data_IF_843339346239
#
_entry.id   IF_843339346239
#
_cell.length_a   1.000
_cell.length_b   1.000
_cell.length_c   1.000
_cell.angle_alpha   90.00
_cell.angle_beta   90.00
_cell.angle_gamma   90.00
#
_symmetry.space_group_name_H-M   'P 1'
#
loop_
_entity.id
_entity.type
_entity.pdbx_description
1 polymer ?
#
# COMPACT_ATOMS: atom_id res chain seq x y z
N UNK A 1 57.07 -76.35 8.93
CA UNK A 1 55.85 -76.99 7.96
C UNK A 1 54.84 -75.74 7.81
N UNK A 2 54.42 -75.35 6.60
CA UNK A 2 53.29 -74.84 5.96
C UNK A 2 53.39 -73.12 5.90
N UNK A 3 53.90 -72.67 5.13
CA UNK A 3 53.89 -71.50 4.68
C UNK A 3 52.43 -70.68 4.87
N UNK A 4 51.73 -70.04 5.08
CA UNK A 4 50.99 -69.32 4.56
C UNK A 4 50.52 -67.75 4.07
N UNK A 5 50.82 -67.38 2.84
CA UNK A 5 50.83 -65.84 2.43
C UNK A 5 48.99 -64.87 2.56
N UNK A 6 49.40 -64.17 3.08
CA UNK A 6 48.46 -63.71 3.32
C UNK A 6 48.28 -62.66 1.98
N UNK A 7 47.07 -62.43 1.31
CA UNK A 7 47.02 -61.20 0.23
C UNK A 7 46.25 -60.15 0.61
N UNK A 8 47.01 -58.88 0.62
CA UNK A 8 46.44 -57.52 1.02
C UNK A 8 45.42 -56.88 -0.12
N UNK A 9 44.18 -57.16 0.22
CA UNK A 9 43.60 -56.18 -1.29
C UNK A 9 43.14 -55.29 -0.44
N UNK A 10 43.65 -54.02 -1.38
CA UNK A 10 43.47 -52.99 -1.67
C UNK A 10 42.19 -52.51 -2.20
N UNK A 11 41.10 -52.12 -1.30
CA UNK A 11 40.08 -51.22 -1.93
C UNK A 11 39.98 -50.20 -1.82
N UNK A 12 40.77 -49.66 -3.19
CA UNK A 12 40.29 -47.89 -3.36
C UNK A 12 38.48 -47.62 -3.33
N UNK A 13 38.40 -46.81 -2.25
CA UNK A 13 37.34 -45.89 -2.55
C UNK A 13 37.01 -44.52 -3.35
N UNK A 14 36.71 -44.79 -4.27
CA UNK A 14 36.31 -43.56 -5.36
C UNK A 14 35.13 -42.55 -4.25
N UNK A 15 35.55 -41.70 -3.53
CA UNK A 15 34.64 -40.83 -3.68
C UNK A 15 34.13 -39.82 -4.43
N UNK A 16 33.04 -40.01 -4.97
CA UNK A 16 32.10 -39.45 -5.83
C UNK A 16 31.49 -37.91 -5.28
N UNK A 17 32.43 -36.97 -5.58
CA UNK A 17 31.66 -35.52 -4.96
C UNK A 17 30.74 -35.05 -5.30
N UNK A 18 29.51 -35.60 -5.39
CA UNK A 18 28.04 -35.27 -6.02
C UNK A 18 28.12 -33.50 -5.65
N UNK A 19 28.43 -32.59 -7.14
CA UNK A 19 28.27 -31.60 -6.93
C UNK A 19 26.78 -31.03 -7.01
N UNK A 20 26.21 -30.98 -5.84
CA UNK A 20 24.76 -30.29 -5.12
C UNK A 20 24.82 -29.39 -6.65
N UNK A 21 24.47 -29.33 -7.62
CA UNK A 21 24.02 -27.78 -8.28
C UNK A 21 22.59 -27.57 -7.05
N UNK A 22 23.26 -26.15 -7.23
CA UNK A 22 22.24 -25.07 -6.11
C UNK A 22 21.62 -24.39 -7.36
N UNK A 23 20.22 -25.10 -7.59
CA UNK A 23 19.73 -24.14 -8.59
C UNK A 23 19.18 -22.79 -8.27
N UNK A 24 19.67 -22.01 -8.40
CA UNK A 24 18.88 -20.59 -7.78
C UNK A 24 17.74 -19.98 -8.45
N UNK A 25 16.88 -20.29 -7.82
CA UNK A 25 15.64 -20.31 -7.95
C UNK A 25 15.74 -18.67 -7.70
N UNK A 26 16.14 -18.09 -8.54
CA UNK A 26 15.19 -16.58 -8.67
C UNK A 26 14.17 -16.77 -8.33
N UNK A 27 13.63 -15.65 -7.25
CA UNK A 27 12.47 -15.11 -7.34
C UNK A 27 11.72 -14.76 -8.98
N UNK A 28 10.73 -14.29 -8.96
CA UNK A 28 10.48 -14.21 -10.09
C UNK A 28 10.61 -12.70 -10.31
N UNK A 29 11.26 -11.86 -10.90
CA UNK A 29 11.33 -10.07 -10.64
C UNK A 29 9.86 -9.70 -10.67
N UNK A 30 9.60 -9.10 -10.68
CA UNK A 30 8.02 -8.83 -10.16
C UNK A 30 7.72 -8.56 -12.00
N UNK A 31 7.41 -8.94 -12.70
CA UNK A 31 6.99 -8.36 -14.08
C UNK A 31 6.57 -6.92 -14.06
N UNK A 32 7.49 -6.70 -14.94
CA UNK A 32 6.65 -5.10 -15.30
C UNK A 32 5.40 -5.21 -15.62
N UNK A 33 4.70 -4.65 -15.06
CA UNK A 33 3.25 -3.58 -15.25
C UNK A 33 3.22 -3.86 -17.16
N UNK A 34 2.34 -5.00 -17.56
CA UNK A 34 2.19 -4.66 -19.09
C UNK A 34 1.11 -3.10 -19.40
N UNK A 35 0.37 -2.56 -18.35
CA UNK A 35 -0.05 -0.85 -19.26
C UNK A 35 1.00 0.13 -19.01
N UNK A 36 0.48 0.67 -20.52
CA UNK A 36 0.92 1.72 -21.07
C UNK A 36 0.99 2.86 -20.00
N UNK A 37 2.23 3.07 -19.19
CA UNK A 37 2.29 4.26 -17.50
C UNK A 37 3.16 5.35 -18.28
N UNK A 38 3.29 5.96 -18.29
CA UNK A 38 3.62 7.37 -18.35
C UNK A 38 4.22 7.86 -16.68
N UNK A 39 5.45 7.97 -16.68
CA UNK A 39 6.44 8.32 -15.83
C UNK A 39 6.25 10.38 -15.77
N UNK A 40 5.89 10.75 -14.12
CA UNK A 40 6.41 11.88 -14.19
C UNK A 40 6.43 12.41 -12.76
N UNK A 41 7.40 13.79 -12.48
CA UNK A 41 7.66 14.27 -11.38
C UNK A 41 6.98 15.65 -11.32
N UNK A 42 6.40 15.93 -10.10
CA UNK A 42 6.29 17.58 -9.80
C UNK A 42 7.24 18.11 -8.74
N UNK A 43 7.64 19.29 -9.09
CA UNK A 43 8.98 19.51 -7.50
C UNK A 43 8.12 20.29 -7.04
N UNK A 44 7.94 21.19 -5.76
CA UNK A 44 7.03 21.60 -4.94
C UNK A 44 8.05 22.31 -3.92
N UNK A 45 8.65 23.99 -4.74
CA UNK A 45 8.91 24.70 -3.70
C UNK A 45 9.15 25.19 -2.58
N UNK A 46 9.72 25.18 -1.39
CA UNK A 46 9.28 25.44 -0.21
C UNK A 46 8.39 24.99 0.58
N UNK A 47 8.24 23.62 0.57
CA UNK A 47 6.86 23.23 1.03
C UNK A 47 7.07 23.25 2.23
N UNK A 48 5.99 23.44 2.85
CA UNK A 48 5.91 23.68 4.56
C UNK A 48 4.88 21.98 5.27
N UNK A 49 5.64 21.71 6.04
CA UNK A 49 5.12 20.27 6.87
C UNK A 49 3.79 21.17 7.84
N UNK A 50 3.37 20.27 8.09
CA UNK A 50 2.36 20.66 9.54
C UNK A 50 3.55 20.58 10.62
N UNK A 51 4.16 19.97 10.78
CA UNK A 51 5.28 20.20 11.47
C UNK A 51 5.98 21.69 11.65
N UNK A 52 6.05 22.60 10.93
CA UNK A 52 6.32 23.91 10.09
C UNK A 52 7.76 23.83 9.90
N UNK A 53 8.03 22.44 10.04
CA UNK A 53 9.32 22.62 9.09
C UNK A 53 9.39 22.49 7.79
N UNK A 54 10.58 22.97 6.93
CA UNK A 54 10.30 23.34 5.41
C UNK A 54 11.38 22.72 4.23
N UNK A 55 11.08 22.01 3.59
CA UNK A 55 11.76 21.73 2.57
C UNK A 55 12.27 22.53 1.29
N UNK A 56 13.29 23.46 0.98
CA UNK A 56 13.24 23.93 -0.38
C UNK A 56 12.78 23.17 -1.58
N UNK A 57 13.21 22.26 -1.50
CA UNK A 57 12.33 21.25 -3.09
C UNK A 57 11.32 19.78 -2.01
N UNK A 58 10.20 19.21 -2.42
CA UNK A 58 9.66 17.98 -2.12
C UNK A 58 9.34 17.64 -3.29
N UNK A 59 9.97 16.66 -3.90
CA UNK A 59 9.31 15.71 -5.42
C UNK A 59 8.51 15.18 -4.74
N UNK A 60 7.25 15.10 -5.61
CA UNK A 60 6.67 13.96 -6.23
C UNK A 60 6.52 13.45 -7.12
N UNK A 61 7.11 11.80 -7.41
CA UNK A 61 6.79 10.90 -8.46
C UNK A 61 5.07 10.56 -8.79
N UNK A 62 5.02 10.33 -9.81
CA UNK A 62 3.68 9.52 -10.41
C UNK A 62 3.62 9.20 -11.45
N UNK A 63 2.44 8.03 -11.71
CA UNK A 63 2.37 7.31 -12.65
C UNK A 63 0.83 7.51 -13.27
N UNK A 64 1.02 7.86 -14.66
CA UNK A 64 -0.27 7.85 -15.42
C UNK A 64 -0.73 6.82 -16.50
N UNK A 65 -2.40 6.98 -16.47
CA UNK A 65 -2.75 5.45 -17.73
C UNK A 65 -3.58 6.80 -18.45
N UNK A 66 -3.82 6.68 -19.41
CA UNK A 66 -5.25 7.06 -20.24
C UNK A 66 -4.63 8.83 -20.93
N UNK A 67 -5.93 8.94 -20.82
CA UNK A 67 -5.75 10.45 -21.37
C UNK A 67 -6.77 11.48 -20.88
N UNK A 68 -6.14 12.76 -20.67
CA UNK A 68 -7.43 13.52 -19.43
C UNK A 68 -8.07 14.30 -20.80
N UNK A 69 -9.15 14.12 -20.81
CA UNK A 69 -10.67 14.65 -21.15
C UNK A 69 -10.99 16.31 -20.72
N UNK A 70 -10.86 17.35 -21.35
CA UNK A 70 -11.20 18.14 -20.90
C UNK A 70 -12.68 18.88 -21.39
N UNK A 71 -13.78 19.13 -21.00
CA UNK A 71 -15.18 19.54 -20.96
C UNK A 71 -14.55 21.15 -21.37
N UNK A 72 -16.27 21.60 -22.28
CA UNK A 72 -16.33 22.70 -23.11
C UNK A 72 -15.93 24.06 -22.17
N UNK A 73 -15.49 23.93 -20.75
CA UNK A 73 -15.08 25.15 -20.03
C UNK A 73 -13.18 24.64 -19.68
N UNK A 74 -12.95 23.61 -20.43
CA UNK A 74 -11.76 23.73 -19.94
C UNK A 74 -10.96 22.74 -18.75
N UNK A 75 -12.16 22.41 -18.09
CA UNK A 75 -11.88 21.81 -17.16
C UNK A 75 -11.66 20.20 -17.08
N UNK A 76 -10.75 19.23 -16.41
CA UNK A 76 -10.41 17.80 -16.86
C UNK A 76 -11.92 17.19 -15.98
N UNK A 77 -12.38 15.97 -16.72
CA UNK A 77 -13.88 15.79 -16.13
C UNK A 77 -13.85 14.00 -16.13
N UNK A 78 -12.55 13.54 -16.42
CA UNK A 78 -12.16 11.95 -16.58
C UNK A 78 -11.40 11.69 -15.88
N UNK A 79 -10.30 13.05 -14.56
CA UNK A 79 -9.60 12.15 -13.67
C UNK A 79 -9.54 11.33 -12.35
N UNK A 80 -9.04 10.01 -12.61
CA UNK A 80 -9.20 9.37 -11.13
C UNK A 80 -7.82 9.34 -10.51
N UNK A 81 -7.94 9.50 -9.25
CA UNK A 81 -6.67 9.58 -8.41
C UNK A 81 -6.71 8.33 -7.54
N UNK A 82 -5.82 7.08 -7.90
CA UNK A 82 -5.51 5.89 -6.97
C UNK A 82 -4.89 6.42 -5.74
N UNK A 83 -4.95 5.57 -4.58
CA UNK A 83 -4.06 5.91 -3.56
C UNK A 83 -3.50 4.85 -3.08
N UNK A 84 -2.45 4.54 -2.96
CA UNK A 84 -1.85 3.11 -2.29
C UNK A 84 -2.02 3.14 -0.69
N UNK A 85 -1.15 1.96 -0.21
CA UNK A 85 -1.32 1.77 0.68
C UNK A 85 -0.02 1.70 1.76
N UNK A 86 0.41 1.77 3.03
CA UNK A 86 1.66 2.25 3.88
C UNK A 86 2.45 1.21 2.95
N UNK A 87 3.81 1.30 2.70
CA UNK A 87 4.75 1.24 2.08
C UNK A 87 4.67 0.53 0.59
N UNK A 88 3.44 1.34 -0.03
CA UNK A 88 3.48 1.07 -1.51
C UNK A 88 3.97 2.10 -2.34
N UNK A 89 3.84 1.91 -3.71
CA UNK A 89 4.23 2.91 -4.57
C UNK A 89 3.34 2.82 -5.35
N UNK A 90 2.99 3.95 -6.38
CA UNK A 90 2.68 4.05 -7.59
C UNK A 90 2.36 2.79 -8.38
N UNK A 91 3.29 1.73 -8.49
CA UNK A 91 2.91 0.44 -8.83
C UNK A 91 2.16 -0.47 -8.32
N UNK A 92 1.78 -0.43 -7.10
CA UNK A 92 1.45 -1.29 -6.12
C UNK A 92 -0.15 -1.81 -6.51
N UNK A 93 -1.07 -0.74 -7.28
CA UNK A 93 -2.21 -1.11 -7.78
C UNK A 93 -2.00 -1.42 -9.14
N UNK A 94 -0.93 -1.73 -9.87
CA UNK A 94 -0.95 -1.86 -11.37
C UNK A 94 -0.99 -3.50 -11.08
N UNK A 95 -1.02 -4.28 -9.48
CA UNK A 95 -0.60 -5.56 -9.40
C UNK A 95 -2.00 -6.07 -10.12
N UNK A 96 -1.93 -7.70 -11.41
CA UNK A 96 -3.03 -8.25 -12.02
C UNK A 96 -4.50 -8.52 -11.27
N UNK A 97 -3.99 -8.82 -10.23
CA UNK A 97 -5.46 -8.78 -9.36
C UNK A 97 -6.56 -7.40 -8.96
N UNK A 98 -5.72 -6.48 -9.59
CA UNK A 98 -6.14 -5.08 -9.54
C UNK A 98 -6.56 -4.47 -10.48
N UNK A 99 -5.56 -4.17 -11.67
CA UNK A 99 -5.53 -3.65 -12.67
C UNK A 99 -6.17 -4.36 -13.99
N UNK A 100 -5.37 -5.39 -14.14
CA UNK A 100 -6.51 -6.47 -15.18
C UNK A 100 -8.16 -6.78 -15.09
N UNK A 101 -8.30 -6.68 -13.82
CA UNK A 101 -10.04 -6.22 -13.51
C UNK A 101 -10.25 -5.44 -13.70
N UNK A 102 -9.59 -4.37 -13.40
CA UNK A 102 -10.94 -2.41 -13.35
C UNK A 102 -9.90 -1.50 -14.64
N UNK A 103 -9.00 -2.00 -15.30
CA UNK A 103 -8.35 -0.89 -15.90
C UNK A 103 -8.81 -1.46 -17.53
N UNK A 104 -9.07 -2.55 -17.36
CA UNK A 104 -9.36 -3.24 -19.59
C UNK A 104 -10.55 -2.82 -19.90
N UNK A 105 -10.60 -2.51 -21.38
CA UNK A 105 -11.75 -2.19 -22.01
C UNK A 105 -12.64 -2.60 -21.75
N UNK A 106 -14.11 -1.11 -21.15
CA UNK A 106 -15.34 -2.05 -20.40
C UNK A 106 -15.37 -2.09 -19.28
N UNK A 107 -14.03 -1.75 -18.53
CA UNK A 107 -13.71 -2.23 -17.15
C UNK A 107 -14.56 -0.56 -15.91
N UNK A 108 -14.57 -0.85 -14.97
CA UNK A 108 -15.28 -0.30 -14.12
C UNK A 108 -13.90 1.04 -14.11
N UNK A 109 -12.71 1.34 -13.98
CA UNK A 109 -12.26 1.91 -14.32
C UNK A 109 -11.23 2.01 -15.74
N UNK A 110 -11.82 1.63 -16.78
CA UNK A 110 -11.42 1.43 -18.18
C UNK A 110 -9.81 2.74 -18.48
N UNK A 111 -9.17 2.53 -19.11
CA UNK A 111 -8.02 3.40 -19.02
C UNK A 111 -8.34 4.04 -20.48
N UNK A 112 -9.50 3.90 -20.98
CA UNK A 112 -9.98 4.47 -22.63
C UNK A 112 -11.04 5.76 -22.17
N UNK A 113 -11.70 5.46 -21.10
CA UNK A 113 -12.22 6.61 -20.53
C UNK A 113 -11.91 7.39 -19.39
N UNK A 114 -10.65 6.91 -18.78
CA UNK A 114 -10.59 7.27 -17.52
C UNK A 114 -8.98 8.06 -18.07
N UNK A 115 -8.84 9.24 -16.95
CA UNK A 115 -7.31 9.56 -16.69
C UNK A 115 -7.02 9.21 -15.45
N UNK A 116 -6.16 8.15 -15.11
CA UNK A 116 -5.87 7.77 -13.98
C UNK A 116 -4.23 8.09 -13.27
N UNK A 117 -4.60 8.92 -12.36
CA UNK A 117 -3.50 9.06 -11.76
C UNK A 117 -3.05 8.50 -10.76
N UNK A 118 -1.83 7.85 -10.46
CA UNK A 118 -1.22 7.10 -9.38
C UNK A 118 0.17 7.66 -8.47
N UNK A 119 -0.29 8.65 -7.50
CA UNK A 119 1.37 9.15 -7.04
C UNK A 119 2.40 8.07 -6.01
N UNK A 120 3.31 8.46 -6.17
CA UNK A 120 4.30 8.01 -4.82
C UNK A 120 3.69 9.04 -4.20
N UNK A 121 3.37 8.61 -2.22
CA UNK A 121 3.37 9.82 -1.75
C UNK A 121 4.36 9.89 -0.98
N UNK A 122 4.45 11.39 -0.17
CA UNK A 122 5.89 11.65 0.50
C UNK A 122 6.31 10.22 1.32
N UNK A 123 7.58 10.04 1.49
CA UNK A 123 8.54 9.56 1.76
C UNK A 123 8.15 7.94 1.40
N UNK A 124 7.53 7.44 0.02
CA UNK A 124 7.55 6.65 -0.65
C UNK A 124 7.84 6.67 -1.98
N UNK A 125 8.10 5.13 -2.28
CA UNK A 125 8.76 5.33 -4.40
C UNK A 125 9.85 6.33 -4.15
N UNK A 126 9.70 7.18 -5.75
CA UNK A 126 10.13 7.91 -6.37
C UNK A 126 10.25 9.35 -5.12
N UNK A 127 9.37 9.60 -4.80
CA UNK A 127 9.26 10.84 -3.84
C UNK A 127 10.00 11.15 -3.02
N UNK A 128 10.37 12.39 -2.45
CA UNK A 128 11.32 12.64 -1.42
C UNK A 128 11.18 11.48 -0.36
N UNK A 129 12.07 11.48 0.64
CA UNK A 129 12.01 10.18 1.51
C UNK A 129 13.22 10.41 2.38
N UNK A 130 12.95 10.13 3.59
CA UNK A 130 14.08 9.93 4.23
C UNK A 130 15.80 9.55 3.85
N UNK A 131 15.57 8.81 3.44
CA UNK A 131 16.70 7.73 2.91
C UNK A 131 17.18 8.11 1.54
N UNK A 132 16.37 9.61 1.02
CA UNK A 132 17.49 10.23 0.31
C UNK A 132 18.58 11.32 0.44
N UNK A 133 18.84 10.93 1.67
CA UNK A 133 19.95 11.08 2.51
C UNK A 133 20.07 12.69 3.56
N UNK A 134 18.46 13.14 3.87
CA UNK A 134 18.18 14.02 5.35
C UNK A 134 18.02 12.31 6.39
N UNK A 135 17.21 11.36 5.88
CA UNK A 135 17.70 10.45 7.14
C UNK A 135 16.71 10.93 8.19
N UNK A 136 16.68 10.98 9.39
CA UNK A 136 15.91 11.08 10.71
C UNK A 136 15.99 12.86 10.94
N UNK A 137 16.63 13.73 9.97
CA UNK A 137 16.14 15.22 9.93
C UNK A 137 15.50 15.83 8.34
N UNK A 138 15.01 14.57 7.70
CA UNK A 138 13.78 14.64 6.95
C UNK A 138 12.62 15.17 7.93
N UNK A 139 11.33 16.23 7.69
CA UNK A 139 10.35 16.47 8.40
C UNK A 139 9.30 15.17 8.64
N UNK A 140 9.02 15.07 9.80
CA UNK A 140 7.88 14.32 10.19
C UNK A 140 6.51 14.86 9.06
N UNK A 141 6.18 14.22 8.39
CA UNK A 141 4.94 14.45 7.74
C UNK A 141 3.82 13.31 8.01
N UNK A 142 2.79 13.60 8.08
CA UNK A 142 1.67 12.89 8.10
C UNK A 142 0.73 13.07 6.78
N UNK A 143 -0.54 12.43 6.95
CA UNK A 143 -1.79 12.06 5.89
C UNK A 143 -2.04 13.77 5.37
N UNK A 144 -2.02 14.64 6.22
CA UNK A 144 -2.65 15.83 6.02
C UNK A 144 -1.28 16.48 4.86
N UNK A 145 -0.41 16.31 5.23
CA UNK A 145 1.17 16.68 4.54
C UNK A 145 0.67 15.73 3.66
N UNK A 146 0.55 14.75 2.89
CA UNK A 146 0.40 13.89 1.94
C UNK A 146 -0.87 14.31 0.93
N UNK A 147 -2.15 14.64 1.41
CA UNK A 147 -2.77 15.52 0.63
C UNK A 147 -2.82 16.36 -0.08
N UNK A 148 -2.56 17.40 0.74
CA UNK A 148 -1.65 18.73 0.43
C UNK A 148 -0.80 18.84 -0.84
N UNK A 149 0.10 18.07 -0.84
CA UNK A 149 1.23 17.77 -1.71
C UNK A 149 0.82 16.99 -3.15
N UNK A 150 -0.42 16.11 -2.77
CA UNK A 150 -1.27 15.35 -3.71
C UNK A 150 -2.22 16.73 -4.44
N UNK A 151 -2.43 17.53 -4.07
CA UNK A 151 -3.37 18.75 -3.98
C UNK A 151 -2.32 19.83 -5.01
N UNK A 152 -1.56 19.80 -4.66
CA UNK A 152 -0.69 21.11 -5.46
C UNK A 152 0.47 19.75 -6.24
N UNK A 153 0.23 18.83 -6.48
CA UNK A 153 0.83 17.97 -7.60
C UNK A 153 -0.15 17.92 -9.15
N UNK A 154 -1.74 17.90 -8.02
CA UNK A 154 -3.00 17.93 -9.36
C UNK A 154 -2.81 19.38 -9.91
N UNK A 155 -2.69 20.65 -8.98
CA UNK A 155 -2.62 22.08 -9.83
C UNK A 155 -1.20 21.92 -10.73
N UNK A 156 0.03 21.24 -10.76
CA UNK A 156 1.04 22.10 -11.11
C UNK A 156 0.53 20.36 -12.81
N UNK A 157 -0.07 19.69 -12.55
CA UNK A 157 -0.87 18.71 -13.49
C UNK A 157 -2.02 19.39 -14.68
N UNK A 158 -2.39 20.42 -13.84
CA UNK A 158 -3.79 21.08 -14.65
C UNK A 158 -5.15 20.46 -14.32
N UNK A 159 -5.09 19.46 -12.92
CA UNK A 159 -6.27 19.03 -12.92
C UNK A 159 -6.89 19.41 -11.62
N UNK A 160 -7.89 19.94 -12.29
CA UNK A 160 -8.85 21.04 -11.19
C UNK A 160 -9.99 20.04 -10.65
N UNK A 161 -10.31 19.07 -10.87
CA UNK A 161 -11.16 17.91 -10.47
C UNK A 161 -11.32 16.95 -10.75
N UNK A 162 -11.55 15.75 -9.78
CA UNK A 162 -11.36 14.22 -10.05
C UNK A 162 -13.06 13.77 -9.78
N UNK A 163 -13.12 13.11 -10.75
CA UNK A 163 -14.21 12.13 -11.18
C UNK A 163 -14.36 10.92 -9.90
N UNK A 164 -13.26 10.63 -9.14
CA UNK A 164 -13.17 9.30 -8.63
C UNK A 164 -12.12 9.52 -7.74
N UNK A 165 -11.92 9.65 -6.13
CA UNK A 165 -10.53 8.88 -5.55
C UNK A 165 -11.11 7.79 -4.94
N UNK A 166 -10.02 6.56 -5.00
CA UNK A 166 -9.91 5.60 -4.81
C UNK A 166 -8.61 5.36 -3.86
N UNK A 167 -9.03 5.04 -2.53
CA UNK A 167 -8.04 4.73 -1.59
C UNK A 167 -8.15 3.37 -1.07
N UNK A 168 -6.80 2.96 -0.89
CA UNK A 168 -6.59 1.53 -0.22
C UNK A 168 -5.47 1.86 0.95
N UNK A 169 -6.01 1.11 2.41
CA UNK A 169 -5.82 1.26 3.82
C UNK A 169 -5.26 2.54 4.04
N UNK A 170 -3.80 2.97 3.76
CA UNK A 170 -3.19 4.36 3.89
C UNK A 170 -3.97 5.38 3.17
N UNK A 171 -4.19 4.78 1.51
CA UNK A 171 -4.80 5.94 0.78
C UNK A 171 -6.61 6.41 0.97
N UNK A 172 -7.07 5.03 1.63
CA UNK A 172 -8.24 4.97 1.91
C UNK A 172 -8.07 6.22 3.07
N UNK A 173 -7.27 6.14 4.13
CA UNK A 173 -7.22 7.28 5.14
C UNK A 173 -7.03 8.47 4.96
N UNK A 174 -6.07 8.68 3.52
CA UNK A 174 -6.48 9.82 3.13
C UNK A 174 -7.41 10.41 1.92
N UNK A 175 -8.45 9.49 1.51
CA UNK A 175 -9.68 9.79 0.95
C UNK A 175 -10.00 10.53 1.95
N UNK A 176 -10.79 10.72 3.38
CA UNK A 176 -11.09 10.64 4.45
C UNK A 176 -10.43 12.08 4.51
N UNK A 177 -8.96 12.23 4.58
CA UNK A 177 -8.73 13.60 4.93
C UNK A 177 -8.53 14.84 3.60
N UNK A 178 -8.45 13.80 2.03
CA UNK A 178 -9.02 14.79 1.04
C UNK A 178 -10.71 15.41 1.21
N UNK A 179 -11.43 14.61 1.47
CA UNK A 179 -13.13 15.27 1.21
C UNK A 179 -12.98 16.26 1.92
N UNK A 180 -12.53 16.30 3.68
CA UNK A 180 -12.13 17.21 4.45
C UNK A 180 -11.54 18.63 4.15
N UNK A 181 -10.82 18.19 3.49
CA UNK A 181 -9.70 19.78 3.25
C UNK A 181 -10.12 19.92 2.13
N UNK A 182 -10.59 19.73 0.63
CA UNK A 182 -10.79 20.21 -0.28
C UNK A 182 -12.25 19.39 -0.70
N UNK A 183 -13.20 20.05 0.23
CA UNK A 183 -14.66 19.44 -0.12
C UNK A 183 -15.12 20.08 -1.65
N UNK A 184 -15.77 18.78 -2.28
CA UNK A 184 -16.24 19.22 -3.55
C UNK A 184 -15.02 19.27 -4.75
N UNK A 185 -13.54 18.78 -4.28
CA UNK A 185 -13.03 18.75 -5.53
C UNK A 185 -13.17 17.35 -6.33
N UNK A 186 -14.18 16.71 -5.95
CA UNK A 186 -14.08 15.19 -6.11
C UNK A 186 -15.54 15.13 -6.19
N UNK A 187 -15.99 13.85 -7.63
CA UNK A 187 -17.63 13.82 -7.52
C UNK A 187 -17.76 12.49 -6.65
N UNK A 188 -16.82 11.86 -6.40
CA UNK A 188 -17.04 10.12 -5.51
C UNK A 188 -16.14 10.51 -4.83
N UNK A 189 -15.77 9.24 -3.35
CA UNK A 189 -15.18 8.53 -2.75
C UNK A 189 -14.86 6.75 -2.54
N UNK A 190 -14.49 6.41 -2.73
CA UNK A 190 -14.13 4.73 -2.73
C UNK A 190 -12.77 4.51 -1.52
N UNK A 191 -12.76 4.73 -0.36
CA UNK A 191 -11.84 4.57 0.59
C UNK A 191 -12.23 3.12 1.00
N UNK A 192 -11.12 2.09 0.59
CA UNK A 192 -10.88 0.77 1.02
C UNK A 192 -10.51 0.38 2.19
N UNK A 193 -10.87 -0.14 3.15
CA UNK A 193 -9.62 -1.24 4.11
C UNK A 193 -9.01 -0.06 5.08
N UNK A 194 -9.59 0.73 5.47
CA UNK A 194 -9.29 1.85 6.63
C UNK A 194 -10.84 2.20 7.75
N UNK A 195 -10.51 2.98 8.83
CA UNK A 195 -11.60 3.42 9.66
C UNK A 195 -11.76 4.57 10.03
N UNK A 196 -12.36 5.63 9.79
CA UNK A 196 -12.67 7.40 9.47
C UNK A 196 -12.18 7.38 11.19
N UNK A 197 -11.68 7.04 11.94
CA UNK A 197 -11.61 7.26 13.26
C UNK A 197 -9.90 7.38 13.46
N UNK A 198 -9.82 7.65 15.09
CA UNK A 198 -8.11 7.95 14.84
C UNK A 198 -7.60 6.29 15.35
N UNK A 199 -6.62 6.04 14.89
CA UNK A 199 -5.75 4.85 14.32
C UNK A 199 -5.68 4.56 16.26
N UNK A 200 -6.09 3.82 17.10
CA UNK A 200 -6.05 3.29 17.76
C UNK A 200 -5.66 1.10 17.59
N UNK A 201 -5.70 1.02 19.28
CA UNK A 201 -5.57 -0.18 19.83
C UNK A 201 -4.91 -1.52 18.96
N UNK A 202 -4.98 -2.40 18.38
CA UNK A 202 -4.22 -3.17 17.21
C UNK A 202 -3.49 -3.00 16.60
N UNK A 203 -4.02 -1.66 15.71
CA UNK A 203 -3.37 -0.94 14.38
C UNK A 203 -2.23 -0.26 14.78
N UNK A 204 -2.83 0.96 16.04
CA UNK A 204 -1.27 1.87 16.79
C UNK A 204 -0.26 0.80 17.26
N UNK A 205 -0.78 -0.70 17.72
CA UNK A 205 0.34 -1.62 18.42
C UNK A 205 1.48 -1.92 17.35
N UNK A 206 0.48 -2.48 16.37
CA UNK A 206 1.38 -2.75 15.43
C UNK A 206 2.61 -1.96 14.59
N UNK A 207 2.21 -1.02 14.47
CA UNK A 207 2.82 0.09 13.77
C UNK A 207 3.73 0.76 14.99
N UNK A 208 3.70 0.93 16.38
CA UNK A 208 4.58 1.40 16.99
C UNK A 208 5.71 0.07 17.43
N UNK A 209 5.10 -0.83 17.64
CA UNK A 209 5.69 -2.57 17.74
C UNK A 209 6.95 -2.27 16.86
N UNK A 210 6.46 -1.78 15.59
CA UNK A 210 7.36 -2.04 13.81
C UNK A 210 8.50 -0.89 14.04
N UNK A 211 8.14 0.16 14.47
CA UNK A 211 8.93 1.26 14.49
C UNK A 211 10.06 1.01 16.14
N UNK A 212 9.60 0.13 17.35
CA UNK A 212 10.68 0.22 18.15
C UNK A 212 11.28 -0.94 17.52
N UNK A 213 10.58 -1.89 17.29
CA UNK A 213 11.35 -3.23 16.87
C UNK A 213 12.66 -2.35 16.24
N UNK A 214 12.71 -1.79 14.78
CA UNK A 214 13.87 -1.26 13.85
C UNK A 214 14.64 -0.39 15.10
N UNK A 215 14.09 0.11 16.29
CA UNK A 215 15.30 1.28 17.06
C UNK A 215 15.63 0.61 17.70
N UNK A 216 15.00 -0.65 18.34
CA UNK A 216 16.03 -1.87 18.87
C UNK A 216 16.93 -2.16 18.53
N UNK A 217 16.97 -2.48 17.23
CA UNK A 217 18.09 -3.35 16.55
C UNK A 217 19.43 -2.34 16.89
N UNK A 218 20.44 -3.08 17.40
CA UNK A 218 21.87 -2.08 17.29
C UNK A 218 22.09 -1.69 15.82
N UNK A 219 22.13 -2.35 14.80
CA UNK A 219 22.27 -1.94 13.66
C UNK A 219 21.62 -0.33 13.22
N UNK A 220 20.35 -0.04 13.46
CA UNK A 220 19.76 1.16 13.26
C UNK A 220 20.71 2.12 13.60
N UNK A 221 21.50 1.53 14.96
CA UNK A 221 22.49 3.44 14.96
C UNK A 221 22.21 4.88 15.51
N UNK A 222 21.00 5.13 16.06
CA UNK A 222 20.55 5.91 16.14
C UNK A 222 20.15 6.73 14.63
N UNK A 223 19.61 6.14 13.69
CA UNK A 223 19.21 6.28 12.00
C UNK A 223 20.71 6.64 11.03
N UNK A 224 21.68 6.18 11.48
CA UNK A 224 23.07 6.48 11.23
C UNK A 224 23.86 5.52 10.90
N UNK A 225 22.99 3.95 10.14
CA UNK A 225 23.43 3.15 9.86
C UNK A 225 23.98 3.46 8.32
N UNK A 226 25.17 2.36 7.91
CA UNK A 226 25.83 1.96 6.59
C UNK A 226 25.02 0.38 5.86
N UNK A 227 24.80 0.33 7.22
CA UNK A 227 23.86 -1.46 6.49
C UNK A 227 22.43 -1.48 7.22
N UNK A 228 21.74 -1.95 6.35
CA UNK A 228 20.16 -2.13 7.44
C UNK A 228 19.93 -2.69 8.26
N UNK A 229 19.27 -2.43 9.24
CA UNK A 229 19.06 -3.16 10.49
C UNK A 229 17.85 -4.28 10.22
N UNK A 230 18.65 -4.90 9.46
CA UNK A 230 17.35 -6.14 9.25
C UNK A 230 16.77 -6.91 9.94
N UNK A 231 17.24 -7.20 10.95
CA UNK A 231 16.31 -7.91 12.40
C UNK A 231 15.54 -7.13 12.64
N UNK A 232 15.05 -5.92 13.22
CA UNK A 232 14.26 -4.61 13.34
C UNK A 232 13.37 -4.60 12.22
N UNK A 233 13.90 -4.92 11.01
CA UNK A 233 12.79 -4.95 10.00
C UNK A 233 12.41 -6.07 9.37
N UNK A 234 12.87 -7.09 9.65
CA UNK A 234 12.12 -8.35 9.36
C UNK A 234 10.88 -8.09 10.38
N UNK A 235 11.08 -7.57 11.76
CA UNK A 235 10.19 -7.94 13.11
C UNK A 235 8.51 -7.07 12.79
N UNK A 236 9.14 -5.60 11.77
CA UNK A 236 8.06 -4.75 11.59
C UNK A 236 7.47 -5.78 10.44
N UNK A 237 8.22 -6.56 9.74
CA UNK A 237 7.39 -6.55 8.30
C UNK A 237 6.59 -7.95 8.77
N UNK A 238 7.48 -8.61 9.65
CA UNK A 238 6.44 -10.17 10.08
C UNK A 238 5.10 -9.49 11.07
N UNK A 239 5.00 -8.21 11.68
CA UNK A 239 3.97 -7.72 12.20
C UNK A 239 2.53 -7.71 10.85
N UNK A 240 3.49 -7.03 10.07
CA UNK A 240 2.38 -5.97 8.80
C UNK A 240 1.77 -7.47 7.57
N UNK A 241 2.46 -8.28 8.02
CA UNK A 241 2.28 -9.54 7.56
C UNK A 241 1.27 -10.34 8.16
N UNK A 242 1.45 -10.54 9.64
CA UNK A 242 0.59 -11.47 10.69
C UNK A 242 -0.98 -10.13 10.71
N UNK A 243 -0.92 -9.28 10.66
CA UNK A 243 -1.95 -8.09 10.85
C UNK A 243 -2.51 -8.04 9.24
N UNK A 244 -2.06 -7.65 7.96
CA UNK A 244 -2.63 -7.67 7.19
C UNK A 244 -3.09 -9.36 6.66
N UNK A 245 -2.53 -10.41 6.77
CA UNK A 245 -3.03 -11.77 6.03
C UNK A 245 -4.71 -12.63 6.96
N UNK A 246 -5.37 -13.10 6.27
CA UNK A 246 -6.07 -13.85 6.59
C UNK A 246 -5.81 -15.64 6.77
N UNK A 247 -6.62 -16.16 7.51
CA UNK A 247 -6.26 -17.60 8.42
C UNK A 247 -6.47 -18.48 7.25
N UNK A 248 -7.92 -18.55 6.45
CA UNK A 248 -8.11 -19.03 5.72
C UNK A 248 -6.94 -19.12 4.43
N UNK A 249 -6.39 -18.05 3.97
CA UNK A 249 -5.77 -17.83 2.97
C UNK A 249 -4.32 -18.56 3.58
N UNK A 250 -3.94 -18.09 4.41
CA UNK A 250 -2.36 -18.80 5.30
C UNK A 250 -2.28 -20.05 5.10
N UNK A 251 -3.35 -20.60 5.67
CA UNK A 251 -3.50 -22.16 5.89
C UNK A 251 -3.94 -22.93 4.30
N UNK A 252 -4.22 -22.23 3.38
CA UNK A 252 -3.97 -22.50 1.88
C UNK A 252 -2.80 -22.73 1.37
N UNK A 253 -2.22 -21.22 1.80
CA UNK A 253 -0.91 -21.69 0.91
C UNK A 253 0.42 -22.11 1.68
N UNK A 254 -0.07 -22.62 3.21
CA UNK A 254 0.66 -22.81 3.85
C UNK A 254 0.29 -23.90 5.00
N UNK A 255 0.14 -25.45 4.18
CA UNK A 255 -1.12 -25.88 4.94
C UNK A 255 -0.44 -27.25 5.93
N UNK A 256 0.74 -27.22 5.68
CA UNK A 256 1.99 -27.91 6.59
C UNK A 256 3.07 -27.11 7.72
N UNK A 257 3.40 -27.70 8.68
CA UNK A 257 4.43 -27.31 9.08
C UNK A 257 5.39 -26.54 8.51
N UNK A 258 6.14 -27.60 7.84
CA UNK A 258 7.28 -27.14 6.75
C UNK A 258 6.55 -26.11 5.42
N UNK A 259 5.78 -26.17 5.37
CA UNK A 259 5.27 -24.86 4.03
C UNK A 259 4.99 -23.58 4.66
N UNK A 260 4.72 -23.62 5.98
CA UNK A 260 4.43 -22.17 7.08
C UNK A 260 6.46 -22.31 7.16
N UNK A 261 7.30 -22.74 7.75
CA UNK A 261 8.35 -22.66 7.88
C UNK A 261 8.99 -21.81 6.46
N UNK A 262 9.45 -22.65 5.50
CA UNK A 262 9.63 -21.88 4.19
C UNK A 262 8.66 -20.91 3.52
N UNK A 263 7.40 -20.81 4.25
CA UNK A 263 6.88 -19.37 3.99
C UNK A 263 7.46 -18.26 4.25
N UNK A 264 7.91 -18.37 5.76
CA UNK A 264 8.58 -17.17 6.51
C UNK A 264 9.92 -17.08 5.34
N UNK A 265 10.43 -17.87 5.69
CA UNK A 265 12.15 -18.23 4.97
C UNK A 265 11.58 -16.88 3.32
N UNK A 266 11.09 -17.33 3.14
CA UNK A 266 10.97 -16.65 1.52
C UNK A 266 10.46 -15.50 1.72
N UNK A 267 9.51 -14.86 2.52
CA UNK A 267 8.95 -13.80 3.10
C UNK A 267 9.95 -12.92 3.56
N UNK A 268 10.81 -13.33 4.06
CA UNK A 268 12.16 -12.49 4.40
C UNK A 268 13.75 -12.27 3.77
N UNK A 269 13.55 -13.41 2.84
CA UNK A 269 14.45 -12.88 1.81
C UNK A 269 14.21 -12.07 0.35
N UNK A 270 12.86 -11.24 0.62
CA UNK A 270 12.95 -10.09 0.03
C UNK A 270 13.11 -9.04 -0.11
N UNK A 271 14.10 -8.11 -0.49
CA UNK A 271 14.23 -7.01 -0.14
C UNK A 271 13.20 -6.42 0.70
N UNK A 272 14.40 -5.83 1.85
CA UNK A 272 13.94 -4.79 2.61
C UNK A 272 13.50 -2.89 2.47
N UNK A 273 12.64 -2.61 2.63
CA UNK A 273 12.82 -1.48 2.67
C UNK A 273 13.83 -0.62 3.22
N UNK A 274 14.15 0.86 3.18
CA UNK A 274 14.92 1.72 4.46
C UNK A 274 14.25 1.72 5.49
N UNK A 275 15.23 1.74 6.44
CA UNK A 275 14.62 1.95 8.09
C UNK A 275 14.11 3.42 8.38
N UNK A 276 14.54 3.79 8.10
CA UNK A 276 14.38 5.21 8.13
C UNK A 276 12.67 5.73 7.42
N UNK A 277 12.82 5.12 6.50
CA UNK A 277 11.28 5.16 5.54
C UNK A 277 10.26 4.65 6.15
N UNK A 278 10.39 3.67 6.59
CA UNK A 278 9.51 2.53 7.44
C UNK A 278 9.07 2.82 8.61
N UNK A 279 10.08 3.74 9.73
CA UNK A 279 9.47 4.67 10.64
C UNK A 279 8.70 5.22 10.03
N UNK A 280 9.17 6.24 9.15
CA UNK A 280 8.80 7.83 8.83
C UNK A 280 7.09 7.13 8.53
N UNK A 281 6.51 6.32 7.55
CA UNK A 281 5.61 5.79 7.19
C UNK A 281 4.52 5.39 7.67
N UNK A 282 4.88 4.23 8.69
CA UNK A 282 4.44 3.89 9.79
C UNK A 282 3.81 4.98 11.30
N UNK A 283 4.97 5.87 11.47
CA UNK A 283 4.10 6.77 12.38
C UNK A 283 3.30 7.93 11.46
N UNK A 284 3.49 8.13 9.94
CA UNK A 284 2.54 9.46 9.28
C UNK A 284 1.10 9.32 9.70
N UNK A 285 0.46 8.15 10.25
CA UNK A 285 -0.72 7.89 10.93
C UNK A 285 -1.27 8.64 12.14
N UNK A 286 -0.20 9.01 13.06
CA UNK A 286 -0.48 9.38 14.46
C UNK A 286 -0.92 10.60 15.01
N UNK A 287 -1.44 11.15 13.70
CA UNK A 287 -2.47 12.19 13.98
C UNK A 287 -3.74 12.07 13.56
N UNK A 288 -3.98 11.19 12.32
CA UNK A 288 -5.70 10.65 11.54
C UNK A 288 -6.13 10.71 12.66
N UNK A 289 -7.87 11.23 12.18
CA UNK A 289 -8.89 11.44 13.05
C UNK A 289 -9.73 12.09 12.42
N UNK A 290 -10.38 11.91 11.70
CA UNK A 290 -11.20 12.44 10.67
C UNK A 290 -12.64 12.29 11.22
N UNK A 291 -13.07 11.66 12.35
CA UNK A 291 -13.94 11.51 13.23
C UNK A 291 -15.13 12.55 13.59
N UNK A 292 -14.46 13.95 13.96
CA UNK A 292 -14.85 15.52 14.36
C UNK A 292 -15.89 15.87 13.30
N UNK A 293 -15.54 15.53 11.73
CA UNK A 293 -15.75 16.28 10.59
C UNK A 293 -16.56 15.27 9.94
N UNK A 294 -16.67 14.21 10.28
CA UNK A 294 -17.91 13.33 8.90
C UNK A 294 -19.04 13.26 8.61
N UNK A 295 -19.86 14.39 9.49
CA UNK A 295 -21.14 15.09 9.39
C UNK A 295 -21.17 15.87 8.17
N UNK A 296 -20.04 16.58 7.71
CA UNK A 296 -19.77 18.19 6.93
C UNK A 296 -19.27 17.14 5.53
N UNK A 297 -18.98 15.76 5.53
CA UNK A 297 -19.21 15.07 3.90
C UNK A 297 -20.07 14.94 3.22
N UNK A 298 -20.57 15.67 2.05
CA UNK A 298 -21.24 15.71 1.23
C UNK A 298 -21.44 14.99 0.16
N UNK A 299 -20.02 14.71 0.05
CA UNK A 299 -19.25 13.67 -1.60
C UNK A 299 -19.64 12.28 -1.37
N UNK A 300 -20.52 11.71 -2.28
CA UNK A 300 -20.85 10.66 -2.25
C UNK A 300 -20.05 9.61 -1.62
N UNK A 301 -20.09 8.38 -1.00
CA UNK A 301 -18.78 7.55 -0.03
C UNK A 301 -19.76 6.19 -0.61
N UNK A 302 -18.68 5.16 -1.24
CA UNK A 302 -18.48 3.91 -1.16
C UNK A 302 -17.50 3.50 -0.10
N UNK A 303 -17.87 3.17 0.97
CA UNK A 303 -16.65 2.04 1.73
C UNK A 303 -16.64 1.38 2.06
N UNK A 304 -16.00 0.47 1.62
CA UNK A 304 -15.69 -1.38 1.88
C UNK A 304 -14.70 -1.61 2.86
N UNK A 305 -14.93 -2.38 3.51
CA UNK A 305 -13.87 -3.29 4.14
C UNK A 305 -14.45 -4.89 4.19
N UNK A 306 -13.21 -5.82 4.76
CA UNK A 306 -13.19 -7.37 4.43
C UNK A 306 -13.40 -7.62 6.02
N UNK A 307 -14.91 -8.57 6.01
CA UNK A 307 -14.82 -9.08 7.43
C UNK A 307 -13.75 -10.21 7.91
N UNK A 308 -12.99 -10.46 7.57
CA UNK A 308 -11.56 -11.07 7.81
C UNK A 308 -9.74 -10.30 7.93
N UNK A 309 -10.52 -9.04 7.93
CA UNK A 309 -9.54 -7.83 8.09
C UNK A 309 -8.53 -7.47 9.98
N UNK A 310 -8.23 -8.06 10.25
CA UNK A 310 -7.50 -7.52 11.24
C UNK A 310 -6.88 -6.47 11.79
N UNK A 311 -6.64 -5.51 10.64
CA UNK A 311 -6.17 -4.27 11.16
C UNK A 311 -7.33 -3.63 11.51
N UNK A 312 -8.86 -3.91 10.21
CA UNK A 312 -9.91 -2.82 10.58
C UNK A 312 -11.23 -4.36 11.27
N UNK A 313 -10.99 -4.83 12.45
CA UNK A 313 -11.82 -5.59 12.51
C UNK A 313 -13.31 -5.14 13.00
N UNK A 314 -14.30 -5.62 11.61
CA UNK A 314 -15.81 -5.30 12.43
C UNK A 314 -16.23 -5.42 13.61
N UNK A 315 -15.50 -6.36 14.31
CA UNK A 315 -16.17 -7.03 15.47
C UNK A 315 -15.57 -5.23 16.76
N UNK A 316 -15.08 -4.01 15.82
CA UNK A 316 -15.16 -3.03 16.57
C UNK A 316 -16.47 -2.37 16.58
N UNK A 317 -17.16 -2.64 15.99
CA UNK A 317 -18.85 -1.94 15.43
C UNK A 317 -18.84 -0.17 15.20
N UNK A 318 -17.55 0.11 14.74
CA UNK A 318 -17.15 1.12 14.26
C UNK A 318 -17.67 1.88 13.23
N UNK A 319 -17.11 0.99 12.25
CA UNK A 319 -17.88 0.83 10.96
C UNK A 319 -19.10 1.72 10.78
N UNK A 320 -20.05 0.34 11.23
CA UNK A 320 -21.14 0.51 11.64
C UNK A 320 -21.85 1.69 12.23
N UNK A 321 -21.03 2.57 12.99
CA UNK A 321 -21.62 3.56 13.59
C UNK A 321 -21.10 5.20 12.97
N UNK A 322 -20.29 4.85 12.34
CA UNK A 322 -19.90 5.91 11.64
C UNK A 322 -19.85 6.28 9.97
N UNK A 323 -20.65 5.11 9.67
CA UNK A 323 -21.08 5.66 8.26
C UNK A 323 -23.05 6.09 8.48
N UNK A 324 -23.63 5.80 9.25
CA UNK A 324 -24.42 6.73 10.13
C UNK A 324 -24.36 8.17 10.20
N UNK A 325 -23.22 8.68 10.73
CA UNK A 325 -22.52 9.96 10.50
C UNK A 325 -22.39 10.98 9.09
N UNK A 326 -22.41 10.26 8.02
CA UNK A 326 -22.11 10.60 6.68
C UNK A 326 -23.61 10.19 5.53
N UNK A 327 -24.14 11.62 5.80
CA UNK A 327 -24.97 11.73 5.00
C UNK A 327 -25.22 11.03 3.96
N UNK A 328 -24.53 10.96 2.87
CA UNK A 328 -24.29 10.41 0.95
C UNK A 328 -23.17 9.01 1.09
N UNK A 329 -23.09 8.37 2.42
CA UNK A 329 -22.40 6.94 2.38
C UNK A 329 -22.88 5.86 2.71
N UNK A 330 -22.52 4.42 1.92
CA UNK A 330 -22.55 3.49 1.72
C UNK A 330 -21.58 2.59 2.13
N UNK A 331 -21.57 1.67 3.56
CA UNK A 331 -20.54 0.89 4.08
C UNK A 331 -20.99 -0.56 3.59
N UNK A 332 -20.10 -1.38 2.85
CA UNK A 332 -20.36 -2.56 2.61
C UNK A 332 -19.05 -3.01 3.31
N UNK A 333 -19.45 -4.39 3.55
CA UNK A 333 -18.57 -5.40 4.59
C UNK A 333 -18.74 -6.99 3.54
N UNK A 334 -17.87 -6.96 3.32
CA UNK A 334 -16.99 -8.24 2.31
C UNK A 334 -16.94 -9.70 3.64
N UNK A 335 -18.25 -10.81 3.44
CA UNK A 335 -18.14 -11.35 3.71
C UNK A 335 -16.63 -12.29 3.82
N UNK A 336 -16.45 -12.76 4.63
CA UNK A 336 -15.15 -14.02 4.69
C UNK A 336 -15.29 -15.35 3.36
N UNK A 337 -15.09 -15.12 3.00
CA UNK A 337 -14.65 -16.33 1.91
C UNK A 337 -13.15 -17.05 1.27
N UNK A 338 -13.56 -17.73 0.98
CA UNK A 338 -11.59 -18.44 0.18
C UNK A 338 -11.36 -17.49 -0.85
N UNK A 339 -11.50 -16.48 -1.29
CA UNK A 339 -11.44 -15.42 -2.35
C UNK A 339 -10.66 -14.19 -1.77
N UNK A 340 -11.33 -13.86 -0.25
CA UNK A 340 -11.03 -12.80 0.77
C UNK A 340 -9.11 -13.14 1.23
N UNK A 341 -8.79 -11.71 1.91
CA UNK A 341 -7.30 -12.06 1.70
C UNK A 341 -6.77 -11.44 3.46
N UNK A 342 -8.16 -11.07 3.92
CA UNK A 342 -7.62 -10.34 5.02
C UNK A 342 -7.56 -8.43 4.86
N UNK A 343 -6.48 -8.18 4.95
CA UNK A 343 -6.65 -6.85 4.73
C UNK A 343 -6.14 -6.40 3.17
N UNK A 344 -5.34 -7.67 2.99
CA UNK A 344 -5.11 -7.09 1.08
C UNK A 344 -6.67 -7.86 0.36
N UNK A 345 -7.45 -8.13 1.00
CA UNK A 345 -9.22 -7.91 -0.07
C UNK A 345 -9.45 -6.37 -0.62
N UNK A 346 -8.88 -5.76 -0.24
CA UNK A 346 -8.62 -4.26 -0.76
C UNK A 346 -7.92 -4.26 -2.09
N UNK A 347 -7.15 -5.43 -2.46
CA UNK A 347 -6.41 -5.39 -3.97
C UNK A 347 -6.94 -6.18 -4.66
N UNK A 348 -7.85 -7.54 -4.00
CA UNK A 348 -8.68 -8.16 -4.69
C UNK A 348 -9.81 -7.81 -5.69
N UNK A 349 -9.46 -7.14 -6.59
CA UNK A 349 -10.90 -6.48 -7.52
C UNK A 349 -12.10 -7.33 -7.85
N UNK A 350 -11.61 -8.28 -8.13
CA UNK A 350 -12.88 -9.51 -8.41
C UNK A 350 -14.02 -9.54 -7.73
N UNK A 351 -13.52 -9.50 -6.20
CA UNK A 351 -14.31 -9.25 -4.60
C UNK A 351 -15.82 -8.17 -4.90
N UNK A 352 -14.90 -6.94 -5.34
CA UNK A 352 -15.65 -5.63 -4.87
C UNK A 352 -16.09 -4.58 -5.84
N UNK A 353 -15.41 -5.16 -7.48
CA UNK A 353 -15.88 -4.49 -8.69
C UNK A 353 -17.43 -4.05 -8.81
N UNK A 354 -18.15 -4.82 -8.32
CA UNK A 354 -19.62 -4.36 -9.22
C UNK A 354 -20.21 -3.66 -7.71
N UNK A 355 -19.27 -3.69 -6.62
CA UNK A 355 -20.39 -2.45 -6.12
C UNK A 355 -19.66 -1.17 -6.74
N UNK A 356 -18.55 -1.14 -6.89
CA UNK A 356 -17.69 0.32 -7.43
C UNK A 356 -18.78 0.76 -8.73
N UNK A 357 -18.51 -0.38 -9.57
CA UNK A 357 -19.55 -0.38 -10.67
C UNK A 357 -21.10 0.30 -10.53
N UNK A 358 -21.75 -0.47 -9.98
CA UNK A 358 -22.86 0.41 -9.28
C UNK A 358 -22.74 1.65 -8.85
N UNK A 359 -21.89 1.67 -7.92
CA UNK A 359 -21.60 3.36 -7.31
C UNK A 359 -21.02 4.23 -8.47
N UNK A 360 -20.35 3.84 -9.39
CA UNK A 360 -19.96 4.62 -10.61
C UNK A 360 -20.82 5.72 -11.45
N UNK A 361 -21.84 4.15 -11.72
CA UNK A 361 -22.92 4.46 -12.04
C UNK A 361 -23.98 5.41 -11.27
N UNK A 362 -24.13 5.54 -10.40
CA UNK A 362 -25.03 6.27 -9.26
C UNK A 362 -24.76 7.90 -9.05
N UNK A 363 -23.21 8.09 -8.79
CA UNK A 363 -22.25 9.56 -9.00
C UNK A 363 -22.07 9.50 -10.25
N UNK A 364 -22.57 9.25 -11.70
CA UNK A 364 -22.36 9.51 -13.06
C UNK A 364 -23.15 11.29 -12.89
N UNK A 365 -22.55 12.38 -13.08
CA UNK A 365 -23.26 13.79 -13.42
C UNK A 365 -23.86 13.46 -14.60
N UNK A 366 -24.94 13.92 -14.75
CA UNK A 366 -26.09 14.13 -15.55
C UNK A 366 -25.52 15.40 -16.44
N UNK A 367 -25.16 15.67 -17.35
CA UNK A 367 -24.99 16.18 -18.77
C UNK A 367 -26.09 17.58 -18.21
#
# INVERSE_FOLDING_TARGET
MFSSAARFALAALLFSCAVAFCQTNTAPAATASHWPTQDGTVSLANFRFGTGETLNELKLHYLTLGTPHRNAAGHVDNAILLLHGTGGNAHSLLNPIFSDVLFVPGGVLDIQKYFIILPDDIGHGQSSKPSDGLRTHFPAYDYDDMVRSQHMMLDQMKVDHLRLILGTSMGCMQTFVWVETYPGFADALAPFACLPVQIAGRNRMMRYMGIQGIKLDPAWNNCDYTTEPVQGLRLADTLILVMGSSPLQMQKLAPTREAAEQFVDRYWARPTPDANDMIYYLNASRNYDPSPRLETITTPVLWINSADDYINPPELGIAEKMVKRMPHARFVLIPISDQTRGHGTHTAAAVWKNYLAEFMQQTERKP
#
